data_IF_866924478385
#
_entry.id   IF_866924478385
#
_cell.length_a   1.000
_cell.length_b   1.000
_cell.length_c   1.000
_cell.angle_alpha   90.00
_cell.angle_beta   90.00
_cell.angle_gamma   90.00
#
_symmetry.space_group_name_H-M   'P 1'
#
loop_
_entity.id
_entity.type
_entity.pdbx_description
1 polymer ?
#
# COMPACT_ATOMS: atom_id res chain seq x y z
N UNK A 1 -3.05 -22.40 0.03
CA UNK A 1 -2.50 -23.16 1.86
C UNK A 1 -0.74 -22.93 1.97
N UNK A 2 -0.24 -21.39 1.79
CA UNK A 2 1.13 -21.79 1.89
C UNK A 2 1.10 -20.12 2.79
N UNK A 3 0.52 -19.84 4.06
CA UNK A 3 0.27 -19.09 4.68
C UNK A 3 0.03 -20.16 6.24
N UNK A 4 0.89 -20.82 6.65
CA UNK A 4 1.24 -21.50 8.29
C UNK A 4 2.55 -21.87 8.29
N UNK A 5 4.13 -21.63 7.75
CA UNK A 5 5.27 -21.75 8.10
C UNK A 5 6.20 -21.24 8.40
N UNK A 6 5.55 -19.84 8.43
CA UNK A 6 6.35 -18.81 9.11
C UNK A 6 6.98 -18.42 10.83
N UNK A 7 5.88 -19.00 11.70
CA UNK A 7 5.50 -18.53 12.93
C UNK A 7 6.38 -19.78 13.79
N UNK A 8 7.22 -20.38 13.18
CA UNK A 8 7.88 -21.58 14.37
C UNK A 8 9.59 -22.17 13.71
N UNK A 9 10.34 -21.51 14.54
CA UNK A 9 11.91 -22.42 14.26
C UNK A 9 13.14 -21.33 14.16
N UNK A 10 13.21 -20.39 14.80
CA UNK A 10 14.83 -19.95 14.78
C UNK A 10 15.06 -20.31 16.20
N UNK A 11 15.89 -21.54 16.37
CA UNK A 11 16.28 -22.51 17.70
C UNK A 11 17.94 -21.92 17.00
N UNK A 12 18.95 -21.47 17.64
CA UNK A 12 19.94 -21.28 17.16
C UNK A 12 20.80 -22.39 16.86
N UNK A 13 21.71 -22.32 15.54
CA UNK A 13 22.83 -22.80 15.69
C UNK A 13 23.91 -22.36 14.92
N UNK A 14 24.59 -21.68 15.40
CA UNK A 14 26.54 -21.09 15.41
C UNK A 14 27.10 -22.65 14.26
N UNK A 15 27.87 -22.09 13.40
CA UNK A 15 29.06 -23.26 13.06
C UNK A 15 29.88 -22.19 11.79
N UNK A 16 30.96 -21.21 12.34
CA UNK A 16 31.66 -20.57 11.67
C UNK A 16 32.44 -21.76 11.38
N UNK A 17 33.22 -21.55 9.87
CA UNK A 17 34.74 -22.44 9.48
C UNK A 17 35.21 -21.15 8.95
N UNK A 18 36.20 -20.66 9.74
CA UNK A 18 37.48 -19.93 9.24
C UNK A 18 38.46 -21.18 8.31
N UNK A 19 39.05 -20.74 7.32
CA UNK A 19 40.24 -21.58 6.57
C UNK A 19 41.28 -21.08 7.30
N UNK A 20 41.96 -22.28 8.15
CA UNK A 20 43.32 -22.30 8.56
C UNK A 20 44.09 -23.65 8.20
N UNK A 21 45.22 -23.14 7.36
CA UNK A 21 45.75 -24.49 7.50
C UNK A 21 46.79 -24.48 8.42
N UNK A 22 47.22 -25.71 8.54
CA UNK A 22 48.20 -25.83 9.37
C UNK A 22 48.08 -27.36 10.50
N UNK A 23 48.80 -28.64 9.99
CA UNK A 23 49.76 -29.31 10.55
C UNK A 23 48.57 -30.22 11.30
N UNK A 24 48.46 -31.63 11.41
CA UNK A 24 48.75 -32.87 12.40
C UNK A 24 48.52 -33.05 13.41
N UNK A 25 48.66 -34.10 14.44
CA UNK A 25 48.25 -35.67 13.39
C UNK A 25 46.94 -36.68 14.10
N UNK A 26 46.64 -37.57 13.12
CA UNK A 26 45.55 -38.60 13.51
C UNK A 26 46.03 -39.41 14.91
N UNK A 27 44.74 -40.18 15.79
CA UNK A 27 45.22 -41.66 15.87
C UNK A 27 43.54 -42.35 15.66
N UNK A 28 43.50 -42.92 14.65
CA UNK A 28 42.47 -44.29 14.33
C UNK A 28 41.16 -44.64 15.38
N UNK A 29 40.09 -45.02 14.78
CA UNK A 29 40.09 -46.46 14.88
C UNK A 29 38.68 -46.75 14.35
N UNK A 30 38.38 -47.61 13.03
CA UNK A 30 37.35 -48.46 13.22
C UNK A 30 35.86 -48.58 12.93
N UNK A 31 35.45 -48.90 12.11
CA UNK A 31 33.73 -49.03 11.73
C UNK A 31 32.79 -50.22 11.98
N UNK A 32 31.85 -50.23 12.67
CA UNK A 32 31.27 -51.55 13.10
C UNK A 32 29.43 -51.47 12.60
N UNK A 33 29.18 -51.58 11.52
CA UNK A 33 27.62 -51.86 10.74
C UNK A 33 26.89 -53.07 12.01
N UNK A 34 25.59 -52.63 12.40
CA UNK A 34 24.09 -53.47 13.04
C UNK A 34 23.03 -53.68 12.26
N UNK A 35 22.71 -54.49 11.53
CA UNK A 35 21.35 -54.81 11.27
C UNK A 35 20.29 -55.27 11.91
N UNK A 36 19.01 -54.64 11.90
CA UNK A 36 18.02 -55.60 12.28
C UNK A 36 16.87 -55.53 11.43
N UNK A 37 16.54 -56.58 11.04
CA UNK A 37 15.16 -56.64 10.05
C UNK A 37 14.12 -57.14 11.07
N UNK A 38 12.52 -56.59 10.52
CA UNK A 38 11.48 -58.09 10.35
C UNK A 38 10.23 -57.68 9.74
N UNK A 39 9.97 -58.46 8.85
CA UNK A 39 9.35 -58.06 7.91
C UNK A 39 7.42 -58.28 7.87
N UNK A 40 6.80 -58.19 7.39
CA UNK A 40 5.60 -58.98 6.72
C UNK A 40 4.42 -57.84 6.34
N UNK A 41 4.62 -58.24 5.18
CA UNK A 41 3.76 -59.03 3.79
C UNK A 41 2.49 -59.10 3.71
N UNK A 42 2.07 -58.50 2.30
CA UNK A 42 1.52 -59.63 1.30
C UNK A 42 0.35 -58.47 0.47
N UNK A 43 0.69 -59.00 -0.62
CA UNK A 43 0.16 -58.87 -2.32
C UNK A 43 -1.31 -58.40 -2.69
N UNK A 44 -1.28 -57.48 -3.62
CA UNK A 44 -1.81 -58.51 -5.23
C UNK A 44 -1.31 -57.22 -6.13
N UNK A 45 -1.19 -58.02 -7.33
CA UNK A 45 -0.57 -57.42 -8.32
C UNK A 45 -1.52 -56.33 -9.84
N UNK A 46 -0.85 -55.51 -10.24
CA UNK A 46 -1.01 -54.86 -11.14
C UNK A 46 -2.20 -54.99 -12.56
N UNK A 47 -2.50 -54.19 -13.58
CA UNK A 47 -2.13 -53.55 -14.74
C UNK A 47 -3.17 -52.25 -15.14
N UNK A 48 -2.87 -51.74 -15.79
CA UNK A 48 -2.88 -51.13 -17.11
C UNK A 48 -3.28 -49.34 -16.96
N UNK A 49 -1.97 -48.78 -17.37
CA UNK A 49 -1.99 -47.77 -18.43
C UNK A 49 -3.39 -46.42 -18.47
N UNK A 50 -3.03 -45.22 -18.41
CA UNK A 50 -2.87 -44.52 -19.51
C UNK A 50 -2.22 -42.98 -18.90
N UNK A 51 -1.53 -41.79 -19.41
CA UNK A 51 -0.66 -41.29 -19.10
C UNK A 51 -1.07 -39.64 -18.95
N UNK A 52 -0.48 -38.80 -18.10
CA UNK A 52 -0.75 -37.69 -18.63
C UNK A 52 0.40 -36.45 -17.18
N UNK A 53 2.02 -36.45 -17.68
CA UNK A 53 2.82 -35.90 -16.57
C UNK A 53 2.70 -34.83 -15.99
N UNK A 54 2.98 -35.12 -15.14
CA UNK A 54 3.46 -33.38 -13.97
C UNK A 54 4.94 -32.96 -13.99
N UNK A 55 5.07 -32.14 -14.89
CA UNK A 55 6.50 -31.55 -14.52
C UNK A 55 7.04 -30.83 -13.59
N UNK A 56 8.07 -31.26 -12.65
CA UNK A 56 8.57 -30.84 -11.87
C UNK A 56 9.81 -29.90 -12.17
N UNK A 57 9.56 -28.50 -11.69
CA UNK A 57 10.69 -27.36 -11.93
C UNK A 57 11.80 -27.61 -10.95
N UNK A 58 12.82 -28.04 -11.68
CA UNK A 58 14.32 -27.67 -10.50
C UNK A 58 15.74 -26.87 -10.91
N UNK A 59 16.15 -26.39 -10.09
CA UNK A 59 17.05 -25.61 -10.42
C UNK A 59 18.18 -25.69 -11.66
N UNK A 60 17.76 -25.96 -12.99
CA UNK A 60 19.34 -26.63 -12.97
C UNK A 60 19.45 -25.73 -14.79
N UNK A 61 18.29 -24.61 -14.94
CA UNK A 61 18.03 -24.22 -16.65
C UNK A 61 18.74 -22.77 -16.66
N UNK A 62 20.14 -22.58 -15.80
CA UNK A 62 20.38 -21.12 -15.54
C UNK A 62 22.29 -21.38 -16.62
N UNK A 63 22.42 -20.31 -17.47
CA UNK A 63 23.90 -20.37 -18.10
C UNK A 63 25.23 -20.22 -17.02
N UNK A 64 26.10 -20.73 -17.14
CA UNK A 64 27.48 -20.05 -16.43
C UNK A 64 27.76 -18.94 -16.14
N UNK A 65 27.15 -17.97 -16.87
CA UNK A 65 27.42 -16.61 -16.62
C UNK A 65 26.56 -15.79 -16.01
N UNK A 66 25.35 -16.41 -15.65
CA UNK A 66 24.21 -16.59 -15.05
C UNK A 66 24.83 -16.62 -13.49
N UNK A 67 25.17 -17.50 -13.56
CA UNK A 67 25.67 -17.95 -12.15
C UNK A 67 27.26 -17.46 -11.40
N UNK A 68 28.28 -16.49 -12.87
CA UNK A 68 29.17 -15.78 -12.44
C UNK A 68 28.23 -14.20 -12.23
N UNK A 69 27.33 -13.73 -12.54
CA UNK A 69 26.52 -12.48 -12.43
C UNK A 69 25.80 -12.56 -10.54
N UNK A 70 25.12 -13.41 -10.20
CA UNK A 70 24.77 -14.04 -9.05
C UNK A 70 25.58 -13.91 -7.75
N UNK A 71 27.24 -14.31 -8.60
CA UNK A 71 28.28 -14.51 -7.13
C UNK A 71 28.65 -13.12 -7.53
N UNK A 72 28.72 -12.45 -8.32
CA UNK A 72 29.34 -10.71 -8.24
C UNK A 72 27.91 -10.06 -7.48
N UNK A 73 26.64 -10.23 -7.06
CA UNK A 73 26.23 -9.87 -6.49
C UNK A 73 25.64 -10.18 -5.23
N UNK A 74 26.30 -11.37 -4.87
CA UNK A 74 26.67 -11.62 -3.66
C UNK A 74 28.04 -11.09 -3.33
N UNK A 75 28.88 -10.99 -3.86
CA UNK A 75 30.27 -10.84 -3.28
C UNK A 75 30.09 -9.33 -2.61
N UNK A 76 29.32 -8.39 -3.41
CA UNK A 76 28.94 -6.74 -2.76
C UNK A 76 28.22 -7.02 -1.56
N UNK A 77 27.43 -7.58 -1.10
CA UNK A 77 27.10 -8.00 0.42
C UNK A 77 28.50 -8.36 1.82
N UNK A 78 29.89 -8.27 1.35
CA UNK A 78 30.76 -8.88 2.12
C UNK A 78 31.10 -7.83 2.22
N UNK A 79 30.97 -6.33 2.42
CA UNK A 79 32.30 -5.38 2.84
C UNK A 79 31.15 -5.39 4.64
N UNK A 80 32.07 -6.36 5.35
CA UNK A 80 31.86 -6.20 7.17
C UNK A 80 32.11 -4.54 7.44
N UNK A 81 31.52 -4.10 8.38
CA UNK A 81 29.60 -4.20 8.27
C UNK A 81 28.80 -3.60 7.91
N UNK A 82 28.03 -4.55 6.65
CA UNK A 82 27.46 -3.77 5.83
C UNK A 82 26.74 -2.57 6.01
N UNK A 83 26.96 -1.55 4.84
CA UNK A 83 26.29 -0.26 5.18
C UNK A 83 24.25 -0.43 4.74
N UNK A 84 23.95 -0.92 6.09
CA UNK A 84 22.28 -0.67 6.17
C UNK A 84 21.81 0.85 6.56
N UNK A 85 20.91 1.11 5.09
CA UNK A 85 20.26 2.52 5.05
C UNK A 85 18.83 2.02 5.59
N UNK A 86 18.67 1.27 7.10
CA UNK A 86 17.28 1.58 7.68
C UNK A 86 16.61 2.81 8.33
N UNK A 87 15.25 3.49 7.48
CA UNK A 87 14.92 4.71 7.67
C UNK A 87 13.35 4.05 7.60
N UNK A 88 12.73 4.77 8.46
CA UNK A 88 11.17 4.88 8.60
C UNK A 88 10.76 5.25 6.98
N UNK A 89 9.73 4.44 6.35
CA UNK A 89 9.28 5.33 4.74
C UNK A 89 8.75 6.73 5.59
N UNK A 90 8.31 6.84 6.89
CA UNK A 90 7.91 8.44 7.52
C UNK A 90 8.63 9.76 7.25
N UNK A 91 10.30 9.24 7.55
CA UNK A 91 10.59 10.65 7.27
C UNK A 91 11.28 10.93 5.99
N UNK A 92 10.96 10.20 4.63
CA UNK A 92 11.14 10.63 3.25
C UNK A 92 10.59 11.61 3.01
N UNK A 93 10.61 13.10 2.89
CA UNK A 93 10.31 14.30 2.22
C UNK A 93 10.49 14.18 0.86
N UNK A 94 11.24 13.13 0.08
CA UNK A 94 11.51 12.81 -1.17
C UNK A 94 12.77 11.84 -1.50
N UNK A 95 12.61 11.16 -3.22
CA UNK A 95 13.10 10.28 -3.34
C UNK A 95 13.63 10.83 -4.75
N UNK A 96 14.67 11.04 -5.24
CA UNK A 96 15.74 11.82 -6.06
C UNK A 96 16.35 10.50 -6.73
N UNK A 97 16.20 10.44 -8.57
CA UNK A 97 16.87 9.58 -8.87
C UNK A 97 18.43 10.70 -9.82
N UNK A 98 19.62 10.17 -9.26
CA UNK A 98 20.52 10.41 -9.50
C UNK A 98 21.55 9.73 -10.41
N UNK A 99 21.37 10.64 -11.37
CA UNK A 99 21.93 10.19 -12.99
C UNK A 99 20.94 9.45 -14.12
N UNK A 100 21.67 9.71 -15.52
CA UNK A 100 21.08 9.03 -16.46
C UNK A 100 21.83 8.16 -17.19
N UNK A 101 21.09 8.22 -18.55
CA UNK A 101 21.61 7.05 -19.62
C UNK A 101 23.25 7.61 -19.87
N UNK A 102 23.46 8.88 -19.89
CA UNK A 102 24.72 9.48 -20.18
C UNK A 102 25.37 9.71 -18.55
N UNK A 103 25.38 9.49 -17.22
CA UNK A 103 26.30 9.14 -16.20
C UNK A 103 27.65 8.69 -16.30
N UNK A 104 28.65 9.46 -16.14
CA UNK A 104 29.59 8.45 -16.14
C UNK A 104 30.69 8.86 -14.80
N UNK A 105 30.84 8.18 -14.13
CA UNK A 105 31.72 8.76 -12.91
C UNK A 105 31.37 7.75 -12.30
N UNK A 106 32.10 7.38 -10.91
CA UNK A 106 31.75 6.97 -9.52
C UNK A 106 30.94 7.71 -8.90
N UNK A 107 29.58 7.11 -8.44
CA UNK A 107 28.36 7.43 -7.22
C UNK A 107 27.69 8.82 -8.33
N UNK A 108 28.07 8.20 -9.63
CA UNK A 108 26.91 9.01 -11.04
C UNK A 108 25.58 8.86 -11.18
N UNK A 109 25.10 7.53 -10.31
CA UNK A 109 23.73 7.12 -10.56
C UNK A 109 23.70 6.30 -9.01
N UNK A 110 22.68 6.63 -8.65
CA UNK A 110 21.69 6.68 -7.67
C UNK A 110 20.41 6.88 -7.06
N UNK A 111 20.30 6.63 -6.07
CA UNK A 111 18.92 7.18 -5.18
C UNK A 111 19.24 8.09 -3.96
N UNK A 112 18.65 9.42 -3.96
CA UNK A 112 18.70 10.21 -3.17
C UNK A 112 17.70 10.30 -2.08
N UNK A 113 17.75 9.87 -0.90
CA UNK A 113 16.41 10.10 -0.07
C UNK A 113 16.90 11.36 0.65
N UNK A 114 16.17 12.34 0.72
CA UNK A 114 16.07 13.29 1.21
C UNK A 114 14.85 13.31 2.24
N UNK A 115 15.35 13.41 3.78
CA UNK A 115 14.31 13.46 4.75
C UNK A 115 14.10 14.49 5.33
N UNK A 116 12.66 14.67 5.72
CA UNK A 116 11.88 15.25 6.55
C UNK A 116 12.49 16.52 7.36
N UNK A 117 13.94 16.35 7.43
CA UNK A 117 14.29 17.21 8.65
C UNK A 117 14.08 16.13 9.87
N UNK A 118 13.86 14.90 9.70
CA UNK A 118 13.64 13.83 11.04
C UNK A 118 15.10 13.07 10.98
N UNK A 119 15.64 12.67 12.13
CA UNK A 119 15.78 12.67 13.08
C UNK A 119 15.67 14.75 13.51
N UNK A 120 15.44 15.09 14.56
CA UNK A 120 15.81 16.52 14.73
C UNK A 120 15.55 16.89 16.63
N UNK A 121 15.63 17.65 16.78
CA UNK A 121 15.47 18.53 18.33
C UNK A 121 14.58 18.03 19.01
N UNK A 122 13.32 18.10 18.23
CA UNK A 122 11.95 17.82 18.64
C UNK A 122 11.79 16.16 18.51
N UNK A 123 12.12 15.66 17.87
CA UNK A 123 11.60 14.41 17.35
C UNK A 123 12.86 13.46 17.00
N UNK A 124 12.59 12.19 17.45
CA UNK A 124 13.97 10.85 17.54
C UNK A 124 13.22 9.83 17.13
N UNK A 125 13.65 9.17 16.07
CA UNK A 125 13.58 7.66 15.64
C UNK A 125 13.99 6.46 16.76
N UNK A 126 13.18 5.43 16.74
CA UNK A 126 13.34 4.56 17.97
C UNK A 126 13.26 3.53 17.16
N UNK A 127 13.97 2.37 17.44
CA UNK A 127 13.64 1.04 16.96
C UNK A 127 13.43 -0.05 18.18
N UNK A 128 12.85 0.76 19.34
CA UNK A 128 12.07 -0.40 20.35
C UNK A 128 11.11 -1.35 19.57
N UNK A 129 10.55 -0.91 18.46
CA UNK A 129 9.33 -2.12 17.95
C UNK A 129 10.41 -2.83 16.46
N UNK A 130 11.79 -2.67 16.54
CA UNK A 130 12.39 -3.49 15.48
C UNK A 130 12.38 -5.31 15.02
N UNK A 131 11.88 -5.55 16.51
CA UNK A 131 11.07 -7.28 16.78
C UNK A 131 9.94 -7.16 16.98
N UNK A 132 8.64 -6.07 16.80
CA UNK A 132 7.13 -5.68 16.89
C UNK A 132 6.78 -6.44 18.48
N UNK A 133 7.24 -5.96 19.00
CA UNK A 133 7.23 -6.58 20.64
C UNK A 133 6.29 -5.30 21.45
N UNK A 134 6.76 -3.73 20.95
CA UNK A 134 5.38 -3.10 21.35
C UNK A 134 4.44 -2.83 20.66
N UNK A 135 4.31 -2.64 19.45
CA UNK A 135 3.26 -3.04 18.69
C UNK A 135 3.02 -4.41 17.41
N UNK A 136 2.60 -5.15 16.89
CA UNK A 136 2.49 -5.89 15.97
C UNK A 136 2.26 -5.97 14.66
N UNK A 137 1.32 -4.62 15.01
CA UNK A 137 0.58 -4.01 13.99
C UNK A 137 0.73 -2.61 13.26
N UNK A 138 2.06 -2.29 13.82
CA UNK A 138 2.83 -1.16 13.06
C UNK A 138 4.34 -1.57 12.60
N UNK A 139 4.97 -0.70 12.41
CA UNK A 139 6.22 -0.66 11.40
C UNK A 139 7.42 -0.53 12.69
N UNK A 140 8.61 -1.47 12.28
CA UNK A 140 9.50 -1.70 12.80
C UNK A 140 9.98 -0.50 13.23
N UNK A 141 10.41 0.65 12.53
CA UNK A 141 10.94 1.82 12.78
C UNK A 141 10.07 2.83 13.11
N UNK A 142 10.02 3.45 14.54
CA UNK A 142 8.83 4.77 14.84
C UNK A 142 9.62 6.09 15.46
N UNK A 143 8.86 6.92 14.76
CA UNK A 143 8.54 8.61 15.26
C UNK A 143 8.10 8.55 16.60
N UNK A 144 8.99 9.64 17.59
CA UNK A 144 8.32 10.12 18.98
C UNK A 144 9.21 11.65 18.78
N UNK A 145 8.52 11.69 20.40
CA UNK A 145 9.37 12.70 20.83
C UNK A 145 10.42 12.63 21.55
N UNK A 146 11.38 13.62 20.81
CA UNK A 146 12.73 13.62 21.46
C UNK A 146 13.08 13.27 22.93
N UNK A 147 12.27 13.75 23.77
CA UNK A 147 12.86 13.37 25.18
C UNK A 147 11.93 12.36 25.93
N UNK A 148 10.98 11.87 25.15
CA UNK A 148 10.25 10.70 26.12
C UNK A 148 11.19 9.40 25.77
N UNK A 149 11.61 8.92 26.85
CA UNK A 149 12.11 7.18 26.40
C UNK A 149 11.41 6.20 26.42
N UNK A 150 12.17 5.17 25.84
CA UNK A 150 11.33 4.22 25.41
C UNK A 150 11.34 3.04 26.27
N UNK A 151 10.94 3.52 27.76
CA UNK A 151 10.33 2.77 28.70
C UNK A 151 9.38 3.51 29.34
N UNK A 152 8.94 4.42 28.68
CA UNK A 152 7.87 5.68 29.02
C UNK A 152 6.64 5.49 27.52
N UNK A 153 7.18 4.63 26.50
CA UNK A 153 6.50 4.23 25.33
C UNK A 153 5.64 2.94 25.72
N UNK A 154 6.43 2.04 26.72
CA UNK A 154 5.75 0.41 27.15
C UNK A 154 4.93 1.24 27.82
N UNK A 155 4.24 2.08 28.79
CA UNK A 155 3.44 2.66 29.48
C UNK A 155 2.31 2.85 28.79
N UNK A 156 2.56 3.84 27.51
CA UNK A 156 1.55 4.50 26.75
C UNK A 156 1.20 3.25 25.64
N UNK A 157 1.89 2.31 25.51
CA UNK A 157 1.24 1.25 24.71
C UNK A 157 0.47 0.65 25.38
N UNK A 158 0.46 0.14 26.52
CA UNK A 158 -0.07 -0.57 27.59
C UNK A 158 -1.86 0.05 27.84
N UNK A 159 -1.87 1.32 27.66
CA UNK A 159 -2.95 2.22 27.70
C UNK A 159 -3.19 2.62 26.35
N UNK A 160 -2.69 2.11 24.93
CA UNK A 160 -3.06 2.41 23.44
C UNK A 160 -4.13 1.28 23.21
N UNK A 161 -4.70 0.87 23.02
CA UNK A 161 -5.79 0.00 21.97
C UNK A 161 -4.93 -0.73 21.20
N UNK A 162 -4.31 -2.16 21.07
CA UNK A 162 -3.13 -2.89 20.58
C UNK A 162 -2.15 -2.42 20.42
N UNK A 163 -1.28 -1.50 21.69
CA UNK A 163 -0.30 -0.95 21.72
C UNK A 163 0.16 -0.02 20.68
N UNK A 164 -0.87 0.65 19.99
CA UNK A 164 -0.96 1.57 19.14
C UNK A 164 -0.74 2.62 19.10
N UNK A 165 0.68 3.30 20.11
CA UNK A 165 1.13 4.72 20.73
C UNK A 165 0.70 5.69 19.85
N UNK A 166 1.05 6.87 19.86
CA UNK A 166 0.77 8.12 18.91
C UNK A 166 2.04 8.07 18.24
N UNK A 167 2.55 7.85 17.14
CA UNK A 167 3.62 8.20 16.78
C UNK A 167 3.44 9.70 15.36
N UNK A 168 4.93 9.84 14.75
CA UNK A 168 4.74 10.54 13.74
C UNK A 168 4.06 9.90 12.54
N UNK A 169 2.90 10.60 11.36
CA UNK A 169 3.12 10.89 10.03
C UNK A 169 3.42 11.72 9.74
N UNK A 170 3.10 12.57 9.70
CA UNK A 170 3.67 14.24 8.93
C UNK A 170 4.21 15.12 9.81
N UNK A 171 5.35 16.04 9.50
CA UNK A 171 5.09 17.54 10.18
C UNK A 171 5.73 18.10 8.81
N UNK A 172 5.15 19.62 9.34
CA UNK A 172 5.08 20.43 8.57
C UNK A 172 6.63 21.30 8.30
N UNK A 173 7.16 21.71 6.93
CA UNK A 173 8.65 21.88 7.22
C UNK A 173 8.91 23.07 8.03
N UNK A 174 7.56 24.41 7.72
CA UNK A 174 7.96 25.72 8.60
C UNK A 174 7.69 25.77 10.09
N UNK A 175 6.43 25.55 10.28
CA UNK A 175 6.28 25.77 11.68
C UNK A 175 6.28 24.35 12.33
N UNK A 176 6.33 23.16 12.03
CA UNK A 176 7.03 22.13 12.81
C UNK A 176 5.82 21.22 13.22
N UNK A 177 4.13 22.04 12.78
CA UNK A 177 2.99 21.44 13.74
C UNK A 177 3.21 19.92 12.73
N UNK A 178 2.50 19.09 13.48
CA UNK A 178 2.61 17.57 13.41
C UNK A 178 1.47 16.98 13.28
N UNK A 179 1.23 15.43 12.26
CA UNK A 179 0.49 14.70 12.23
C UNK A 179 0.96 13.55 12.76
N UNK A 180 -0.12 13.03 13.99
CA UNK A 180 0.25 12.01 14.73
C UNK A 180 -0.67 11.32 14.45
N UNK A 181 -0.42 9.81 14.94
CA UNK A 181 -1.80 8.65 14.73
C UNK A 181 -1.92 7.46 15.81
N UNK A 182 -2.86 7.33 16.37
CA UNK A 182 -2.83 5.97 16.87
C UNK A 182 -3.77 5.43 17.18
N UNK A 183 -4.74 4.65 17.98
CA UNK A 183 -5.94 4.17 18.18
C UNK A 183 -6.43 4.38 19.54
N UNK A 184 -7.16 4.52 19.89
CA UNK A 184 -8.00 4.93 21.21
C UNK A 184 -7.80 4.91 22.32
N UNK A 185 -7.37 5.53 23.07
CA UNK A 185 -7.21 5.11 24.80
C UNK A 185 -8.04 4.29 25.48
N UNK A 186 -7.25 3.01 26.41
CA UNK A 186 -8.15 2.57 27.04
C UNK A 186 -8.73 2.88 28.20
N UNK A 187 -9.12 4.14 28.40
CA UNK A 187 -9.68 4.45 29.76
C UNK A 187 -11.28 3.64 30.13
N UNK A 188 -11.38 2.94 31.03
CA UNK A 188 -12.48 1.53 31.21
C UNK A 188 -12.91 1.11 30.17
N UNK A 189 -11.86 0.81 29.54
CA UNK A 189 -12.27 -0.65 28.26
C UNK A 189 -11.95 0.06 27.16
N UNK A 190 -11.95 1.28 26.42
CA UNK A 190 -12.14 2.11 25.38
C UNK A 190 -12.36 3.52 25.29
N UNK A 191 -12.46 4.23 24.26
CA UNK A 191 -13.18 5.54 24.62
C UNK A 191 -12.42 6.38 24.08
N UNK A 192 -12.50 8.25 24.67
CA UNK A 192 -11.80 9.00 24.09
C UNK A 192 -11.30 9.86 24.88
N UNK A 193 -10.30 10.69 24.85
CA UNK A 193 -9.66 11.83 25.52
C UNK A 193 -10.39 12.70 26.30
N UNK A 194 -10.86 12.52 27.54
CA UNK A 194 -11.63 13.66 28.19
C UNK A 194 -10.89 14.78 28.57
N UNK A 195 -11.62 16.04 28.34
CA UNK A 195 -11.35 17.49 28.57
C UNK A 195 -10.62 17.34 29.82
N UNK A 196 -11.02 16.60 31.20
CA UNK A 196 -10.37 17.02 32.58
C UNK A 196 -8.91 16.22 32.77
N UNK A 197 -8.63 15.49 31.69
CA UNK A 197 -7.43 14.26 31.60
C UNK A 197 -6.48 15.16 30.68
N UNK A 198 -6.95 15.79 29.45
CA UNK A 198 -6.02 16.17 28.92
C UNK A 198 -6.63 17.57 28.34
N UNK A 199 -6.16 18.71 29.18
CA UNK A 199 -6.33 20.05 29.63
C UNK A 199 -6.08 20.87 28.59
N UNK A 200 -4.92 20.61 27.86
CA UNK A 200 -4.55 21.34 26.32
C UNK A 200 -5.10 20.25 25.37
N UNK A 201 -5.64 19.68 24.80
CA UNK A 201 -6.30 19.34 24.24
C UNK A 201 -7.79 19.11 23.51
N UNK A 202 -7.82 20.01 22.10
CA UNK A 202 -9.43 19.92 22.04
C UNK A 202 -9.45 18.71 20.99
N UNK A 203 -10.72 17.99 21.60
CA UNK A 203 -11.21 16.89 20.62
C UNK A 203 -12.33 16.93 19.70
N UNK A 204 -12.28 16.34 19.03
CA UNK A 204 -13.37 16.82 17.83
C UNK A 204 -14.17 15.50 17.26
N UNK A 205 -15.08 14.83 17.00
CA UNK A 205 -15.55 13.97 16.19
C UNK A 205 -15.72 14.86 15.11
N UNK A 206 -15.26 13.68 14.45
CA UNK A 206 -15.33 13.44 12.64
C UNK A 206 -16.94 12.77 12.30
N UNK A 207 -17.41 11.91 12.76
CA UNK A 207 -18.89 11.53 12.41
C UNK A 207 -18.57 10.76 11.27
N UNK A 208 -17.48 10.08 11.15
CA UNK A 208 -17.22 8.79 10.37
C UNK A 208 -17.27 7.54 10.64
N UNK A 209 -18.51 6.77 9.92
CA UNK A 209 -19.20 5.50 10.77
C UNK A 209 -18.07 4.23 10.47
N UNK A 210 -18.14 3.08 10.92
CA UNK A 210 -17.62 1.87 11.33
C UNK A 210 -17.65 1.01 10.05
N UNK A 211 -17.20 -0.12 9.81
CA UNK A 211 -16.72 -0.90 8.48
C UNK A 211 -18.31 -1.59 7.90
N UNK A 212 -19.11 -1.84 9.32
CA UNK A 212 -20.16 -2.25 8.98
C UNK A 212 -21.47 -1.50 8.13
N UNK A 213 -21.11 -0.06 8.27
CA UNK A 213 -21.98 0.76 7.43
C UNK A 213 -21.35 0.92 6.33
N UNK A 214 -19.85 1.13 5.75
CA UNK A 214 -19.35 1.23 4.91
C UNK A 214 -19.87 0.41 3.91
N UNK A 215 -19.28 -1.10 4.23
CA UNK A 215 -20.14 -2.43 3.31
C UNK A 215 -21.26 -1.84 3.29
N UNK A 216 -22.46 -2.11 3.71
CA UNK A 216 -23.67 -1.69 3.84
C UNK A 216 -24.24 -0.23 2.58
N UNK A 217 -23.37 0.69 2.97
CA UNK A 217 -23.24 1.64 1.82
C UNK A 217 -22.95 1.08 0.39
N UNK A 218 -21.64 0.62 0.42
CA UNK A 218 -21.47 0.10 -0.82
C UNK A 218 -22.50 -0.62 -1.48
N UNK A 219 -22.83 -1.84 -0.91
CA UNK A 219 -23.95 -3.13 -1.13
C UNK A 219 -24.99 -2.15 -1.37
N UNK A 220 -25.52 -1.23 -1.17
CA UNK A 220 -26.79 -0.29 -1.99
C UNK A 220 -26.27 0.51 -3.24
N UNK A 221 -25.21 0.79 -3.02
CA UNK A 221 -24.39 1.88 -4.35
C UNK A 221 -24.76 -0.08 -5.56
N UNK A 222 -24.39 -1.15 -5.27
CA UNK A 222 -23.77 -1.76 -6.40
C UNK A 222 -25.57 -2.15 -7.08
N UNK A 223 -26.68 -1.81 -6.06
CA UNK A 223 -27.67 -2.85 -6.41
C UNK A 223 -28.51 -1.39 -7.46
N UNK A 224 -28.17 -0.34 -7.29
CA UNK A 224 -28.73 0.55 -8.13
C UNK A 224 -27.93 1.19 -9.30
N UNK A 225 -26.57 0.40 -9.36
CA UNK A 225 -25.70 0.99 -10.48
C UNK A 225 -25.56 -0.70 -11.36
N UNK A 226 -26.06 -1.27 -11.43
CA UNK A 226 -25.91 -2.78 -12.10
C UNK A 226 -27.10 -3.64 -11.87
N UNK A 227 -27.48 -4.52 -13.08
CA UNK A 227 -27.01 -4.35 -14.16
C UNK A 227 -27.81 -3.10 -15.15
N UNK A 228 -28.42 -2.79 -14.40
CA UNK A 228 -29.12 -1.49 -15.49
C UNK A 228 -29.68 -0.54 -14.52
N UNK A 229 -29.49 1.12 -14.70
CA UNK A 229 -29.59 1.92 -13.90
C UNK A 229 -31.62 2.43 -14.02
N UNK A 230 -31.86 2.76 -12.63
CA UNK A 230 -33.07 3.60 -13.22
C UNK A 230 -33.05 4.95 -13.00
N UNK A 231 -33.47 5.69 -14.70
CA UNK A 231 -32.83 7.06 -14.65
C UNK A 231 -34.27 7.88 -13.76
N UNK A 232 -35.15 7.14 -13.32
CA UNK A 232 -36.35 8.43 -12.88
C UNK A 232 -35.83 8.99 -11.58
N UNK A 233 -35.36 7.94 -10.67
CA UNK A 233 -34.97 8.13 -9.13
C UNK A 233 -33.76 8.25 -8.85
N UNK A 234 -32.44 8.17 -10.36
CA UNK A 234 -30.92 8.20 -9.87
C UNK A 234 -31.01 8.79 -8.51
N UNK A 235 -31.34 10.28 -8.82
CA UNK A 235 -30.71 10.93 -7.52
C UNK A 235 -31.07 10.25 -6.38
N UNK A 236 -32.38 10.43 -6.26
CA UNK A 236 -32.93 10.02 -4.67
C UNK A 236 -32.44 8.60 -4.14
N UNK A 237 -31.80 7.78 -5.26
CA UNK A 237 -31.33 5.92 -5.02
C UNK A 237 -29.80 6.09 -4.68
N UNK A 238 -29.24 7.45 -5.65
CA UNK A 238 -28.26 7.28 -4.98
C UNK A 238 -27.62 8.16 -3.79
N UNK A 239 -28.62 9.06 -3.08
CA UNK A 239 -29.04 9.23 -1.81
C UNK A 239 -29.07 8.67 -0.94
N UNK A 240 -30.01 7.57 -1.24
CA UNK A 240 -30.12 6.35 -0.44
C UNK A 240 -29.30 5.29 0.16
N UNK A 241 -28.40 5.70 -0.76
CA UNK A 241 -26.64 4.93 -0.28
C UNK A 241 -25.70 5.46 0.84
N UNK A 242 -26.29 6.51 0.91
CA UNK A 242 -25.29 7.32 1.72
C UNK A 242 -23.78 6.86 1.01
N UNK A 243 -23.12 6.57 0.31
CA UNK A 243 -22.21 6.79 -0.23
C UNK A 243 -21.36 7.87 -0.58
N UNK A 244 -21.93 9.13 -1.15
CA UNK A 244 -21.35 10.35 -1.61
C UNK A 244 -21.75 10.97 0.20
N UNK A 245 -21.98 10.52 1.01
CA UNK A 245 -21.78 11.29 2.51
C UNK A 245 -20.64 11.21 2.87
N UNK A 246 -20.71 9.87 2.96
CA UNK A 246 -19.34 9.06 3.59
C UNK A 246 -18.34 9.30 3.10
N UNK A 247 -17.90 9.60 1.29
CA UNK A 247 -17.09 10.04 1.00
C UNK A 247 -16.43 11.42 1.34
N UNK A 248 -18.11 12.33 1.43
CA UNK A 248 -18.14 13.64 2.07
C UNK A 248 -17.26 13.95 3.31
N UNK A 249 -18.08 13.36 4.15
CA UNK A 249 -17.98 12.89 5.81
C UNK A 249 -16.04 12.75 6.00
N UNK A 250 -15.48 11.88 5.03
CA UNK A 250 -13.79 11.17 5.21
C UNK A 250 -13.44 12.46 4.46
N UNK A 251 -13.92 13.11 3.63
CA UNK A 251 -12.65 14.55 2.79
C UNK A 251 -12.74 15.50 3.78
N UNK A 252 -14.19 16.09 4.42
CA UNK A 252 -14.28 16.85 5.52
C UNK A 252 -13.15 16.89 6.38
N UNK A 253 -13.70 15.66 6.80
CA UNK A 253 -12.36 15.41 8.25
C UNK A 253 -11.07 15.18 8.11
N UNK A 254 -10.58 14.92 7.13
CA UNK A 254 -9.35 15.37 6.05
C UNK A 254 -8.55 16.79 6.16
N UNK A 255 -9.54 17.58 5.58
CA UNK A 255 -9.45 18.89 5.27
C UNK A 255 -9.52 19.59 6.71
N UNK A 256 -10.34 19.44 7.93
CA UNK A 256 -10.27 19.65 9.37
C UNK A 256 -8.70 19.54 9.44
N UNK A 257 -8.15 18.34 9.80
CA UNK A 257 -6.78 17.99 9.49
C UNK A 257 -5.95 19.33 9.41
N UNK A 258 -6.12 19.06 8.06
CA UNK A 258 -4.94 19.80 7.15
C UNK A 258 -4.95 21.31 7.10
N UNK A 259 -6.36 21.77 7.52
CA UNK A 259 -6.48 23.42 7.72
C UNK A 259 -5.59 23.61 9.08
N UNK A 260 -5.95 22.63 10.29
CA UNK A 260 -5.46 22.94 11.32
C UNK A 260 -3.89 22.67 11.52
N UNK A 261 -3.53 22.44 10.91
CA UNK A 261 -2.17 22.10 10.42
C UNK A 261 -1.43 23.45 9.74
N UNK A 262 -1.93 23.26 8.69
CA UNK A 262 -1.41 24.17 7.77
C UNK A 262 -2.07 25.71 8.34
N UNK A 263 -3.19 26.24 7.99
CA UNK A 263 -3.91 27.55 8.55
C UNK A 263 -3.44 27.73 10.61
N UNK A 264 -3.91 26.88 11.02
CA UNK A 264 -3.90 26.77 12.54
C UNK A 264 -2.53 26.63 13.02
N UNK A 265 -1.48 26.27 12.49
CA UNK A 265 -0.11 25.99 12.97
C UNK A 265 -0.17 24.60 14.35
N UNK A 266 -0.88 24.05 14.32
CA UNK A 266 -1.33 23.59 15.58
C UNK A 266 -1.41 21.81 15.45
N UNK A 267 -0.65 20.96 16.02
CA UNK A 267 0.15 19.35 16.00
C UNK A 267 -1.72 18.93 16.37
N UNK A 268 -1.76 18.00 15.53
CA UNK A 268 -2.97 16.72 15.57
C UNK A 268 -2.66 15.48 15.48
N UNK A 269 -3.63 14.95 16.79
CA UNK A 269 -3.33 13.05 16.68
C UNK A 269 -4.61 12.67 15.97
N UNK A 270 -4.44 12.02 15.14
CA UNK A 270 -5.64 10.77 14.66
C UNK A 270 -6.21 9.85 14.98
N UNK A 271 -7.07 9.35 15.55
CA UNK A 271 -7.25 8.19 16.26
C UNK A 271 -8.78 7.97 15.72
N UNK A 272 -8.92 6.75 15.35
CA UNK A 272 -10.40 6.35 16.07
C UNK A 272 -10.44 4.75 16.53
N UNK A 273 -11.09 4.12 16.67
CA UNK A 273 -11.11 2.75 17.74
C UNK A 273 -9.86 2.06 17.37
N UNK A 274 -9.55 1.12 15.93
CA UNK A 274 -8.29 0.50 16.15
C UNK A 274 -7.13 1.60 15.77
N UNK A 275 -7.25 2.03 14.99
CA UNK A 275 -6.20 3.60 14.86
C UNK A 275 -5.89 2.89 12.95
N UNK A 276 -6.54 1.84 12.00
CA UNK A 276 -5.59 1.25 11.05
C UNK A 276 -7.03 1.54 10.07
N UNK A 277 -8.05 1.66 9.90
CA UNK A 277 -9.46 2.30 9.32
C UNK A 277 -9.24 3.30 8.95
N UNK A 278 -10.42 4.37 9.55
CA UNK A 278 -10.47 5.78 9.47
C UNK A 278 -9.70 6.43 9.34
N UNK A 279 -8.09 6.25 10.42
CA UNK A 279 -7.24 6.78 10.40
C UNK A 279 -6.19 6.93 9.35
N UNK A 280 -5.84 5.91 8.95
CA UNK A 280 -5.27 5.56 7.46
C UNK A 280 -5.99 7.06 6.53
N UNK A 281 -6.96 6.10 6.26
CA UNK A 281 -8.27 7.61 5.04
C UNK A 281 -7.32 8.74 5.57
N UNK A 282 -7.83 9.46 7.14
CA UNK A 282 -7.47 10.68 7.35
C UNK A 282 -5.99 11.41 7.04
N UNK A 283 -5.18 10.68 7.85
CA UNK A 283 -3.66 11.13 7.80
C UNK A 283 -3.15 10.68 6.62
N UNK A 284 -3.64 10.11 5.41
CA UNK A 284 -3.02 9.64 4.04
C UNK A 284 -3.52 10.78 3.25
N UNK A 285 -5.07 11.05 3.24
CA UNK A 285 -5.53 12.19 3.01
C UNK A 285 -5.22 13.26 2.91
N UNK A 286 -4.96 14.12 3.97
CA UNK A 286 -4.11 15.24 4.68
C UNK A 286 -2.78 15.50 4.31
N UNK A 287 -2.17 14.33 4.54
CA UNK A 287 -0.60 14.37 3.57
C UNK A 287 -0.84 14.63 2.37
N UNK A 288 -1.76 14.52 1.42
CA UNK A 288 -1.90 14.51 0.03
C UNK A 288 -2.23 15.96 -0.54
N UNK A 289 -3.26 16.77 0.86
CA UNK A 289 -3.28 18.12 0.81
C UNK A 289 -2.26 18.96 0.76
N UNK A 290 -1.44 18.64 1.94
CA UNK A 290 -0.41 19.51 2.38
C UNK A 290 0.79 19.13 1.65
N UNK A 291 1.18 18.25 1.08
CA UNK A 291 2.81 17.64 0.53
C UNK A 291 2.38 17.50 -1.00
N UNK A 292 3.47 18.15 -1.76
CA UNK A 292 3.29 18.20 -3.26
C UNK A 292 4.12 16.62 -3.43
N UNK A 293 4.58 16.29 -2.64
CA UNK A 293 5.73 14.72 -2.73
C UNK A 293 4.48 13.66 -3.19
N UNK A 294 3.48 13.83 -2.16
CA UNK A 294 2.79 12.65 -2.14
C UNK A 294 1.49 12.37 -3.27
N UNK A 295 1.60 13.43 -4.01
CA UNK A 295 0.82 13.46 -5.30
C UNK A 295 1.77 12.99 -6.80
N UNK A 296 2.78 13.00 -6.24
CA UNK A 296 3.92 12.20 -7.74
C UNK A 296 3.44 10.61 -7.62
N UNK A 297 3.17 9.99 -8.63
CA UNK A 297 3.17 8.69 -9.12
C UNK A 297 4.15 8.10 -7.42
N UNK A 298 5.44 8.03 -7.66
CA UNK A 298 6.36 8.02 -6.61
C UNK A 298 5.98 8.09 -5.09
N UNK A 299 5.70 9.37 -4.92
CA UNK A 299 4.75 9.85 -3.33
C UNK A 299 3.79 9.01 -3.15
N UNK A 300 3.13 8.91 -4.01
CA UNK A 300 1.70 7.86 -3.70
C UNK A 300 1.78 6.53 -3.64
N UNK A 301 2.67 6.07 -4.04
CA UNK A 301 3.15 4.52 -3.37
C UNK A 301 3.95 4.94 -2.31
N UNK A 302 4.76 5.54 -2.32
CA UNK A 302 4.85 5.80 -0.83
C UNK A 302 4.31 5.84 0.14
N UNK A 303 3.10 6.80 -0.28
CA UNK A 303 2.05 6.86 0.87
C UNK A 303 1.45 5.64 1.40
N UNK A 304 1.11 4.85 0.37
CA UNK A 304 0.26 3.48 0.16
C UNK A 304 1.26 3.00 1.10
N UNK A 305 2.37 2.22 0.89
CA UNK A 305 3.47 1.36 1.44
C UNK A 305 3.42 2.22 3.05
N UNK A 306 3.29 3.48 3.06
CA UNK A 306 3.78 3.98 4.43
C UNK A 306 2.13 3.80 5.79
N UNK A 307 1.29 4.67 4.91
CA UNK A 307 0.29 5.08 5.81
C UNK A 307 -0.53 4.14 5.77
N UNK A 308 -0.69 2.58 4.88
CA UNK A 308 -1.37 1.95 4.43
C UNK A 308 -1.25 0.18 5.13
N UNK A 309 0.12 0.46 4.68
CA UNK A 309 0.91 -1.27 4.30
C UNK A 309 1.25 -1.53 5.84
N UNK A 310 2.56 -0.46 5.92
CA UNK A 310 3.51 -0.50 7.23
C UNK A 310 2.79 0.01 8.61
N UNK A 311 1.58 0.91 8.34
CA UNK A 311 0.82 1.18 9.42
C UNK A 311 -0.40 -0.23 9.59
N UNK A 312 -0.23 -1.49 8.83
CA UNK A 312 -0.94 -2.52 9.61
C UNK A 312 -2.73 -2.32 9.33
N UNK A 313 -2.88 -1.37 8.01
CA UNK A 313 -4.37 -1.81 7.23
C UNK A 313 -4.75 -3.03 7.19
N UNK A 314 -5.56 -3.84 7.48
CA UNK A 314 -5.68 -5.16 7.37
C UNK A 314 -6.84 -5.51 6.01
N UNK A 315 -5.44 -5.40 4.82
CA UNK A 315 -6.19 -5.73 3.60
C UNK A 315 -6.47 -7.21 3.30
N UNK A 316 -5.90 -8.23 3.73
CA UNK A 316 -6.16 -9.54 3.81
C UNK A 316 -7.41 -9.98 4.00
N UNK A 317 -7.98 -9.08 5.60
CA UNK A 317 -9.09 -9.31 6.35
C UNK A 317 -10.35 -8.83 5.49
N UNK A 318 -10.04 -6.90 5.51
CA UNK A 318 -10.87 -5.96 4.43
C UNK A 318 -11.40 -6.41 3.23
N UNK A 319 -11.12 -7.62 2.81
CA UNK A 319 -10.96 -8.10 1.22
C UNK A 319 -11.85 -9.28 1.13
N UNK A 320 -11.05 -10.14 2.25
CA UNK A 320 -11.06 -11.62 2.00
C UNK A 320 -10.46 -12.55 0.98
N UNK A 321 -8.91 -12.28 0.23
CA UNK A 321 -8.41 -12.88 -0.44
C UNK A 321 -8.52 -14.45 -0.38
N UNK A 322 -9.16 -15.03 -1.53
CA UNK A 322 -9.25 -16.42 -1.57
C UNK A 322 -9.55 -16.85 -0.56
N UNK A 323 -10.63 -16.27 0.14
CA UNK A 323 -11.83 -16.36 1.51
C UNK A 323 -12.82 -16.79 0.75
N UNK A 324 -13.50 -18.00 1.20
CA UNK A 324 -14.96 -18.14 0.45
C UNK A 324 -16.06 -17.99 1.23
N UNK A 325 -15.98 -17.10 2.55
CA UNK A 325 -17.17 -16.42 3.41
C UNK A 325 -17.29 -15.61 3.38
N UNK A 326 -17.82 -14.72 1.67
CA UNK A 326 -18.03 -13.46 1.94
C UNK A 326 -19.18 -12.81 2.76
N UNK A 327 -19.77 -13.97 3.48
CA UNK A 327 -20.53 -12.75 4.88
C UNK A 327 -19.89 -12.57 5.66
N UNK A 328 -18.54 -12.73 5.79
CA UNK A 328 -17.70 -12.12 7.34
C UNK A 328 -17.52 -10.23 7.22
N UNK A 329 -18.07 -10.46 8.67
CA UNK A 329 -18.65 -8.99 8.67
C UNK A 329 -17.25 -8.28 9.31
N UNK A 330 -16.03 -8.68 8.80
CA UNK A 330 -15.01 -7.66 8.91
C UNK A 330 -14.25 -7.27 7.33
N UNK A 331 -14.98 -7.76 6.77
CA UNK A 331 -14.91 -7.35 4.64
C UNK A 331 -15.56 -6.03 4.87
N UNK A 332 -14.92 -5.06 4.40
CA UNK A 332 -15.20 -3.43 4.09
C UNK A 332 -14.40 -2.25 2.85
N UNK A 333 -15.38 -1.63 2.13
CA UNK A 333 -14.24 -0.95 0.90
C UNK A 333 -13.32 0.42 1.59
N UNK A 334 -12.96 0.12 2.90
CA UNK A 334 -12.24 1.14 3.62
C UNK A 334 -11.30 2.10 2.41
N UNK A 335 -10.27 1.09 1.71
CA UNK A 335 -8.99 1.61 1.02
C UNK A 335 -9.45 1.84 -0.20
N UNK A 336 -11.25 0.92 -0.81
CA UNK A 336 -11.72 1.68 -1.54
C UNK A 336 -12.01 3.34 -2.40
N UNK A 337 -12.45 3.44 -0.38
CA UNK A 337 -13.42 4.91 0.14
C UNK A 337 -11.94 5.77 0.14
N UNK A 338 -11.21 5.09 0.46
CA UNK A 338 -9.42 6.20 -0.06
C UNK A 338 -9.66 6.73 -1.29
N UNK A 339 -9.10 5.53 -2.37
CA UNK A 339 -8.88 6.38 -3.80
C UNK A 339 -10.49 6.73 -4.41
N UNK A 340 -11.42 6.50 -3.77
CA UNK A 340 -12.45 7.30 -4.16
C UNK A 340 -12.07 9.31 -3.87
N UNK A 341 -11.79 9.35 -2.87
CA UNK A 341 -11.25 10.29 -2.09
C UNK A 341 -10.44 10.98 -2.82
N UNK A 342 -9.35 10.29 -3.29
CA UNK A 342 -8.09 10.82 -4.07
C UNK A 342 -9.18 11.00 -5.54
N UNK A 343 -9.74 10.13 -6.04
CA UNK A 343 -10.15 10.61 -7.03
C UNK A 343 -10.81 11.85 -7.04
N UNK A 344 -11.91 12.01 -6.38
CA UNK A 344 -12.34 13.23 -6.14
C UNK A 344 -11.63 14.54 -6.09
N UNK A 345 -10.60 14.46 -5.24
CA UNK A 345 -9.37 16.12 -5.75
C UNK A 345 -8.70 15.82 -7.13
N UNK A 346 -8.53 14.51 -7.72
CA UNK A 346 -8.45 14.85 -8.98
C UNK A 346 -9.13 15.66 -10.16
N UNK A 347 -10.30 15.34 -9.52
CA UNK A 347 -11.51 16.00 -10.60
C UNK A 347 -11.71 17.53 -10.35
N UNK A 348 -11.23 17.97 -8.88
CA UNK A 348 -11.26 18.92 -8.70
C UNK A 348 -9.62 19.86 -8.69
N UNK A 349 -8.86 19.16 -8.90
CA UNK A 349 -7.59 19.78 -8.87
C UNK A 349 -6.63 19.17 -9.98
N UNK A 350 -7.10 19.27 -12.05
CA UNK A 350 -6.90 18.21 -12.95
C UNK A 350 -5.44 18.39 -13.37
N UNK A 351 -4.80 19.71 -12.53
CA UNK A 351 -2.69 19.56 -12.43
C UNK A 351 -2.31 19.08 -11.14
N UNK A 352 -2.64 19.07 -10.70
CA UNK A 352 -1.90 19.04 -9.31
C UNK A 352 -1.94 17.47 -9.24
N UNK A 353 -1.85 16.22 -9.55
CA UNK A 353 -1.57 15.31 -9.18
C UNK A 353 -0.82 14.85 -10.78
N UNK A 354 0.48 14.03 -10.77
CA UNK A 354 1.30 13.65 -11.67
C UNK A 354 0.47 11.88 -12.48
N UNK A 355 -0.48 11.58 -11.50
CA UNK A 355 -0.84 10.32 -11.46
C UNK A 355 -2.52 10.79 -12.58
N UNK A 356 -2.37 9.88 -13.28
CA UNK A 356 -3.98 9.93 -13.77
C UNK A 356 -5.15 9.18 -13.05
N UNK A 357 -6.43 8.96 -13.26
CA UNK A 357 -7.05 8.17 -13.17
C UNK A 357 -7.13 7.00 -13.46
N UNK A 358 -6.41 6.17 -14.56
CA UNK A 358 -5.94 4.81 -14.95
C UNK A 358 -5.22 4.61 -14.05
N UNK A 359 -4.04 4.64 -13.19
CA UNK A 359 -3.60 4.37 -12.51
C UNK A 359 -4.67 3.94 -11.11
N UNK A 360 -5.33 4.67 -10.56
CA UNK A 360 -6.34 4.63 -9.56
C UNK A 360 -7.18 3.18 -9.71
N UNK A 361 -7.56 2.76 -10.88
CA UNK A 361 -8.40 2.26 -11.10
C UNK A 361 -7.42 1.22 -10.92
N UNK A 362 -6.40 0.95 -11.89
CA UNK A 362 -5.43 -0.22 -11.64
C UNK A 362 -5.32 -0.47 -10.28
N UNK A 363 -4.98 0.35 -9.48
CA UNK A 363 -4.84 -0.14 -7.95
C UNK A 363 -5.62 -0.67 -7.76
N UNK A 364 -7.07 -0.50 -8.24
CA UNK A 364 -8.13 -0.99 -7.47
C UNK A 364 -8.67 -2.43 -7.63
N UNK A 365 -7.89 -2.46 -9.29
CA UNK A 365 -8.51 -4.00 -10.05
C UNK A 365 -7.15 -5.00 -9.40
N UNK A 366 -6.09 -4.47 -9.20
CA UNK A 366 -4.84 -4.95 -8.47
C UNK A 366 -4.79 -5.35 -6.58
N UNK A 367 -5.82 -4.71 -6.30
CA UNK A 367 -6.22 -4.77 -4.90
C UNK A 367 -6.96 -6.46 -4.59
N UNK A 368 -8.06 -6.17 -6.35
CA UNK A 368 -8.88 -7.23 -6.21
C UNK A 368 -8.08 -8.68 -6.46
N UNK A 369 -7.31 -8.52 -7.26
CA UNK A 369 -6.61 -9.42 -8.77
C UNK A 369 -5.54 -10.85 -7.83
N UNK A 370 -5.30 -10.63 -6.57
CA UNK A 370 -4.19 -10.66 -5.98
C UNK A 370 -3.18 -11.35 -6.63
N UNK A 371 -2.74 -10.91 -7.73
CA UNK A 371 -1.85 -10.69 -8.49
C UNK A 371 -0.62 -10.56 -8.27
N UNK A 372 -0.42 -9.88 -7.28
CA UNK A 372 0.77 -9.47 -7.31
C UNK A 372 1.31 -9.64 -5.30
N UNK A 373 2.43 -9.63 -5.32
CA UNK A 373 2.85 -9.23 -3.88
C UNK A 373 3.92 -8.07 -3.65
N UNK A 374 3.55 -6.80 -4.33
CA UNK A 374 4.24 -5.52 -4.72
C UNK A 374 5.24 -6.24 -5.69
N UNK A 375 5.57 -5.76 -6.65
CA UNK A 375 6.73 -5.47 -7.50
C UNK A 375 6.68 -6.43 -8.84
N UNK A 376 6.70 -5.38 -10.61
CA UNK A 376 6.54 -5.91 -11.82
C UNK A 376 8.04 -6.05 -12.26
N UNK A 377 7.38 -6.71 -13.57
CA UNK A 377 9.20 -6.28 -14.56
C UNK A 377 10.43 -6.82 -14.69
N UNK A 378 10.46 -7.56 -15.95
CA UNK A 378 11.88 -8.05 -15.69
C UNK A 378 13.04 -6.95 -16.59
N UNK A 379 12.63 -5.30 -17.10
CA UNK A 379 13.48 -4.39 -17.61
C UNK A 379 13.09 -3.47 -17.23
N UNK A 380 14.36 -2.27 -17.02
CA UNK A 380 13.67 -0.95 -16.93
C UNK A 380 12.93 -0.14 -18.29
N UNK A 381 13.78 -1.25 -19.32
CA UNK A 381 12.66 -0.43 -20.43
C UNK A 381 11.38 -0.74 -20.30
N UNK A 382 10.62 -1.73 -19.67
CA UNK A 382 9.43 -2.50 -19.35
C UNK A 382 9.13 -1.00 -18.20
N UNK A 383 9.64 -1.07 -17.54
CA UNK A 383 9.23 -0.18 -16.45
C UNK A 383 8.82 1.38 -16.69
N UNK A 384 9.68 1.53 -17.47
CA UNK A 384 9.87 3.06 -18.00
C UNK A 384 8.11 3.46 -19.34
N UNK A 385 7.83 2.61 -20.18
CA UNK A 385 6.72 2.37 -20.84
C UNK A 385 5.04 2.88 -20.23
N UNK A 386 5.03 1.28 -19.16
CA UNK A 386 4.22 1.60 -18.81
C UNK A 386 3.95 2.82 -17.94
N UNK A 387 4.82 3.68 -16.73
CA UNK A 387 4.57 4.88 -16.17
C UNK A 387 4.18 6.12 -16.87
N UNK A 388 4.73 5.86 -18.42
CA UNK A 388 3.57 6.94 -19.20
C UNK A 388 2.33 6.58 -18.98
N UNK A 389 2.00 5.34 -19.55
CA UNK A 389 0.36 5.53 -19.29
C UNK A 389 -0.24 6.16 -18.20
N UNK A 390 0.34 5.87 -16.89
CA UNK A 390 -0.26 6.28 -15.82
C UNK A 390 -0.11 7.99 -15.38
N UNK A 391 0.89 8.84 -16.27
CA UNK A 391 0.84 9.99 -16.43
C UNK A 391 0.00 11.10 -16.56
N UNK A 392 -0.14 11.58 -15.52
CA UNK A 392 -0.95 12.96 -16.27
C UNK A 392 -0.65 14.09 -16.99
N UNK A 393 -1.08 14.20 -18.17
CA UNK A 393 -0.14 15.26 -19.10
C UNK A 393 -0.58 16.63 -18.89
N UNK A 394 -1.27 17.10 -18.05
CA UNK A 394 -1.38 18.30 -17.44
C UNK A 394 -1.07 18.65 -15.93
N UNK A 395 -0.31 17.53 -15.65
CA UNK A 395 0.45 17.96 -14.10
C UNK A 395 1.57 18.71 -14.44
N UNK A 396 1.16 19.62 -13.34
CA UNK A 396 2.42 21.15 -12.99
C UNK A 396 2.45 20.75 -11.52
N UNK A 397 4.22 20.70 -11.53
CA UNK A 397 5.03 20.94 -9.80
C UNK A 397 4.56 21.88 -9.44
N UNK A 398 3.31 22.23 -8.71
CA UNK A 398 3.53 22.99 -7.73
C UNK A 398 4.36 22.80 -6.50
N UNK A 399 5.51 23.32 -6.61
CA UNK A 399 6.24 23.68 -5.24
C UNK A 399 5.10 24.31 -4.10
N UNK A 400 5.31 23.69 -3.14
CA UNK A 400 4.45 24.19 -1.81
C UNK A 400 3.00 24.52 -1.97
N UNK A 401 2.18 24.23 -3.04
CA UNK A 401 0.81 24.53 -2.69
C UNK A 401 -0.18 23.88 -1.55
N UNK A 402 -0.81 24.22 -1.08
CA UNK A 402 -1.41 22.79 -0.09
C UNK A 402 -3.23 22.92 -1.36
N UNK A 403 -3.66 21.75 -1.35
CA UNK A 403 -5.16 21.92 -1.38
C UNK A 403 -6.09 21.14 -0.74
N UNK A 404 -7.27 22.12 -0.64
CA UNK A 404 -8.48 22.73 -0.15
C UNK A 404 -9.58 21.97 -0.70
N UNK A 405 -9.91 20.53 -1.08
CA UNK A 405 -11.22 20.30 -1.81
C UNK A 405 -12.32 20.77 -0.81
N UNK A 406 -13.68 20.90 -1.89
CA UNK A 406 -14.86 21.05 -1.41
C UNK A 406 -15.64 19.93 -1.06
N UNK A 407 -15.68 19.76 -0.12
CA UNK A 407 -16.57 18.40 0.55
C UNK A 407 -18.02 18.39 0.87
N UNK A 408 -18.62 18.54 -0.56
CA UNK A 408 -19.81 19.11 -0.56
C UNK A 408 -20.50 18.07 -1.59
N UNK A 409 -21.80 17.99 -1.63
CA UNK A 409 -22.63 17.08 -2.24
C UNK A 409 -22.62 17.45 -3.70
N UNK A 410 -22.55 18.63 -3.99
CA UNK A 410 -22.63 19.65 -5.03
C UNK A 410 -20.80 19.39 -5.83
N UNK A 411 -20.85 19.11 -5.47
CA UNK A 411 -19.22 18.76 -5.62
C UNK A 411 -18.23 17.67 -6.01
N UNK A 412 -18.79 16.87 -5.09
CA UNK A 412 -18.46 15.43 -4.92
C UNK A 412 -19.11 14.93 -6.19
N UNK A 413 -18.77 13.26 -6.98
CA UNK A 413 -19.31 13.10 -8.25
C UNK A 413 -19.20 11.68 -7.84
N UNK A 414 -20.27 10.99 -8.26
CA UNK A 414 -20.07 9.55 -8.27
C UNK A 414 -19.43 9.23 -9.48
N UNK A 415 -18.24 8.06 -9.28
CA UNK A 415 -16.71 7.64 -9.83
C UNK A 415 -17.50 6.60 -10.88
N UNK A 416 -17.96 7.42 -11.86
CA UNK A 416 -18.70 6.98 -13.26
C UNK A 416 -17.40 5.14 -13.68
N UNK A 417 -16.51 6.27 -13.94
CA UNK A 417 -15.60 5.31 -14.56
C UNK A 417 -14.74 4.04 -13.63
N UNK A 418 -15.30 4.11 -12.15
CA UNK A 418 -14.88 2.71 -11.66
C UNK A 418 -16.49 2.20 -11.76
N UNK A 419 -17.02 2.79 -10.89
CA UNK A 419 -18.47 1.87 -10.39
C UNK A 419 -19.42 1.51 -11.57
N UNK A 420 -19.62 2.13 -12.65
CA UNK A 420 -20.55 1.93 -13.87
C UNK A 420 -19.31 1.23 -15.30
N UNK A 421 -18.41 1.49 -14.80
CA UNK A 421 -17.39 0.87 -16.14
C UNK A 421 -17.91 -0.35 -17.17
N UNK A 422 -18.83 -1.43 -16.22
CA UNK A 422 -19.19 -2.33 -17.43
C UNK A 422 -19.99 -2.04 -18.46
N UNK A 423 -21.04 -0.99 -17.93
CA UNK A 423 -22.13 -0.35 -19.04
C UNK A 423 -21.40 0.00 -20.18
N UNK A 424 -21.39 -0.65 -21.29
CA UNK A 424 -21.43 -0.31 -22.73
C UNK A 424 -21.70 1.11 -23.15
N UNK A 425 -23.05 1.50 -22.69
CA UNK A 425 -23.36 3.27 -23.34
C UNK A 425 -23.12 4.19 -22.66
N UNK A 426 -21.92 3.83 -21.10
CA UNK A 426 -21.68 5.05 -20.15
C UNK A 426 -20.14 5.17 -20.17
N UNK A 427 -19.42 4.09 -21.38
CA UNK A 427 -17.79 4.17 -21.52
C UNK A 427 -17.49 5.61 -22.00
N UNK A 428 -16.74 6.31 -21.17
CA UNK A 428 -16.14 7.63 -21.58
C UNK A 428 -15.55 7.24 -22.71
N UNK A 429 -16.20 8.34 -24.21
CA UNK A 429 -15.17 8.56 -25.31
C UNK A 429 -13.90 8.63 -25.28
N UNK A 430 -12.83 7.87 -25.73
CA UNK A 430 -11.44 7.67 -25.02
C UNK A 430 -11.30 9.45 -26.15
N UNK A 431 -10.40 10.17 -25.46
CA UNK A 431 -9.83 10.77 -26.04
C UNK A 431 -8.93 10.97 -27.70
N UNK A 432 -9.00 11.76 -27.99
CA UNK A 432 -8.79 12.20 -30.01
C UNK A 432 -7.46 11.54 -29.87
N UNK A 433 -6.38 12.06 -28.99
CA UNK A 433 -4.92 11.89 -29.12
C UNK A 433 -4.65 10.14 -29.45
N UNK A 434 -5.19 9.41 -29.07
CA UNK A 434 -5.31 7.52 -29.39
C UNK A 434 -5.49 7.25 -30.57
N UNK A 435 -6.32 7.90 -31.81
CA UNK A 435 -6.44 7.70 -32.91
C UNK A 435 -5.58 7.68 -33.87
N UNK A 436 -4.31 8.60 -33.92
CA UNK A 436 -2.95 8.23 -34.59
C UNK A 436 -2.33 7.08 -34.60
N UNK A 437 -2.32 6.86 -33.44
CA UNK A 437 -1.48 5.37 -33.42
C UNK A 437 -2.23 4.03 -34.25
N UNK A 438 -3.41 4.07 -34.21
CA UNK A 438 -4.43 3.47 -35.01
C UNK A 438 -4.65 3.65 -36.35
N UNK A 439 -3.60 4.34 -37.14
CA UNK A 439 -4.06 4.80 -38.26
C UNK A 439 -2.56 3.68 -39.34
N UNK A 440 -1.65 3.37 -38.42
CA UNK A 440 -0.29 2.87 -38.92
C UNK A 440 -0.01 1.24 -39.17
N UNK A 441 -1.31 0.51 -38.88
CA UNK A 441 -1.44 -0.53 -39.03
C UNK A 441 -2.49 -1.44 -40.11
N UNK A 442 -3.29 -0.55 -40.74
CA UNK A 442 -4.43 -1.12 -41.59
C UNK A 442 -3.84 -1.30 -42.73
N UNK A 443 -3.03 -1.57 -43.67
CA UNK A 443 -2.49 -1.45 -44.51
C UNK A 443 -2.29 -3.08 -45.21
N UNK A 444 -2.65 -3.80 -45.06
CA UNK A 444 -2.94 -5.24 -46.14
C UNK A 444 -4.02 -6.29 -46.01
N UNK A 445 -5.07 -5.45 -46.58
CA UNK A 445 -5.70 -6.59 -46.54
C UNK A 445 -7.53 -6.14 -47.82
N UNK A 446 -7.50 -7.10 -48.96
CA UNK A 446 -9.15 -6.52 -49.59
C UNK A 446 -10.19 -5.91 -48.92
N UNK A 447 -10.66 -4.84 -49.57
CA UNK A 447 -12.18 -4.27 -48.98
C UNK A 447 -13.05 -5.13 -49.04
N UNK A 448 -13.97 -6.11 -48.56
CA UNK A 448 -15.32 -6.57 -49.08
C UNK A 448 -16.43 -4.91 -48.41
N UNK A 449 -16.94 -3.91 -48.57
CA UNK A 449 -17.98 -3.29 -48.62
C UNK A 449 -19.45 -4.28 -48.03
N UNK A 450 -19.79 -4.45 -47.01
CA UNK A 450 -20.98 -4.75 -46.59
C UNK A 450 -21.84 -3.14 -46.24
N UNK A 451 -22.52 -2.43 -47.07
CA UNK A 451 -23.93 -1.62 -46.57
C UNK A 451 -24.37 -1.74 -45.36
N UNK A 452 -24.43 -1.03 -44.33
CA UNK A 452 -25.49 -1.52 -42.98
C UNK A 452 -26.96 -1.44 -43.53
N UNK A 453 -27.42 -2.43 -43.03
CA UNK A 453 -28.98 -2.72 -43.31
C UNK A 453 -29.79 -1.79 -42.17
N UNK A 454 -30.29 -0.66 -42.33
CA UNK A 454 -30.96 0.26 -40.99
C UNK A 454 -32.22 -1.08 -41.05
N UNK A 455 -32.83 -1.13 -39.80
CA UNK A 455 -33.77 -1.49 -39.11
C UNK A 455 -34.33 -0.99 -38.06
N UNK A 456 -35.58 0.00 -38.28
CA UNK A 456 -36.47 1.01 -37.14
C UNK A 456 -37.27 -0.71 -37.20
N UNK A 457 -37.02 -1.26 -35.39
CA UNK A 457 -38.39 -1.08 -34.46
C UNK A 457 -37.15 -1.51 -33.63
#
# INVERSE_FOLDING_TARGET
MFFSQLQGRRTALLCSEQLAEGNSPVPHFSISASTSHSDHSAHTKSASVISSDSISTSTENFSPDLRQKMLLISARLLENPPFVLDGPLGVINRVEKIGGASSRGENSYGLEIVCKGIPNESWRMTSINEQYELCDTYPALLVVPANIPDEELKKVAAFRSRGRIPVLSWIHPESQATITRCSQPMAKGGGYESEDAYQNAELVFLDIHNIHVMRESLRKLKEIIYPNIEETHWLSNLESTHWLEHIKLILAGALRIADKVESGKTSVIVHCSDGWDRTAQLTSLAMLMLDGYYRTIQGFQVLIEKEWLSFGHRFQLRVGHGDKNHADADRSPVFLQFVDCVWQMTRQFPTAFEFNEFLLITILDHLYSCLFGTFLWNSEQQRVKELEDFSNPLYASYTNHVLYPVASMRHLELWIGYYIRWNPRMKPQREITNRSTSSSERASSPVQCVTPVQTIV
#
